data_IF_768125079738
#
_entry.id   IF_768125079738
#
_cell.length_a   1.000
_cell.length_b   1.000
_cell.length_c   1.000
_cell.angle_alpha   90.00
_cell.angle_beta   90.00
_cell.angle_gamma   90.00
#
_symmetry.space_group_name_H-M   'P 1'
#
loop_
_entity.id
_entity.type
_entity.pdbx_description
1 polymer ?
#
# COMPACT_ATOMS: atom_id res chain seq x y z
N UNK A 1 -40.66 56.73 1.86
CA UNK A 1 -41.35 56.58 3.31
C UNK A 1 -41.39 54.90 3.27
N UNK A 2 -40.47 53.87 4.43
CA UNK A 2 -39.93 54.91 5.61
C UNK A 2 -38.84 54.30 5.70
N UNK A 3 -37.39 54.51 6.31
CA UNK A 3 -37.00 54.47 7.57
C UNK A 3 -35.70 52.81 7.65
N UNK A 4 -34.51 53.86 7.83
CA UNK A 4 -33.45 53.58 8.15
C UNK A 4 -33.47 53.02 9.45
N UNK A 5 -33.18 52.00 10.17
CA UNK A 5 -32.31 52.31 11.88
C UNK A 5 -30.95 51.42 11.54
N UNK A 6 -29.56 51.80 11.62
CA UNK A 6 -28.86 51.18 12.50
C UNK A 6 -28.29 51.30 13.75
N UNK A 7 -27.89 51.03 14.71
CA UNK A 7 -27.12 51.25 15.55
C UNK A 7 -26.13 50.58 16.60
N UNK A 8 -25.02 51.00 16.92
CA UNK A 8 -23.96 49.79 17.14
C UNK A 8 -23.21 50.30 18.60
N UNK A 9 -23.06 49.43 19.54
CA UNK A 9 -21.82 49.86 20.76
C UNK A 9 -21.77 48.44 21.02
N UNK A 10 -20.35 47.91 20.97
CA UNK A 10 -19.17 48.30 22.03
C UNK A 10 -19.10 48.58 23.30
N UNK A 11 -18.60 47.17 23.18
CA UNK A 11 -17.27 47.17 24.73
C UNK A 11 -17.49 47.11 26.26
N UNK A 12 -17.17 46.98 27.44
CA UNK A 12 -15.93 46.23 27.29
C UNK A 12 -15.56 44.89 28.34
N UNK A 13 -14.58 44.41 28.94
CA UNK A 13 -14.33 43.61 30.53
C UNK A 13 -14.47 42.30 30.64
N UNK A 14 -13.61 41.02 31.48
CA UNK A 14 -12.30 40.85 30.98
C UNK A 14 -12.13 40.17 32.13
N UNK A 15 -10.94 39.27 31.50
CA UNK A 15 -10.45 37.97 32.79
C UNK A 15 -11.57 36.71 33.22
N UNK A 16 -11.20 35.82 33.99
CA UNK A 16 -9.53 35.20 33.78
C UNK A 16 -9.21 33.88 33.17
N UNK A 17 -7.71 34.10 32.92
CA UNK A 17 -6.74 32.75 32.91
C UNK A 17 -6.84 31.62 33.84
N UNK A 18 -7.38 30.86 33.45
CA UNK A 18 -6.71 29.54 34.32
C UNK A 18 -6.02 28.35 33.32
N UNK A 19 -5.51 27.68 33.91
CA UNK A 19 -4.42 26.55 32.84
C UNK A 19 -5.19 25.22 32.70
N UNK A 20 -5.37 24.17 32.26
CA UNK A 20 -5.85 23.08 32.28
C UNK A 20 -5.50 22.05 31.07
N UNK A 21 -4.28 21.49 30.57
CA UNK A 21 -4.13 20.42 31.27
C UNK A 21 -5.23 19.33 30.07
N UNK A 22 -4.16 18.59 29.44
CA UNK A 22 -4.54 17.45 28.68
C UNK A 22 -4.88 16.12 29.56
N UNK A 23 -5.85 15.54 28.23
CA UNK A 23 -6.50 14.26 28.74
C UNK A 23 -7.63 13.94 27.71
N UNK A 24 -8.04 12.87 27.02
CA UNK A 24 -7.87 12.13 26.59
C UNK A 24 -7.76 11.62 25.35
N UNK A 25 -6.98 10.14 24.55
CA UNK A 25 -7.54 9.10 23.93
C UNK A 25 -8.90 8.87 23.13
N UNK A 26 -8.89 8.17 21.99
CA UNK A 26 -7.90 6.65 21.50
C UNK A 26 -8.09 6.84 20.16
N UNK A 27 -6.98 5.67 19.53
CA UNK A 27 -7.38 5.28 18.57
C UNK A 27 -6.26 4.82 16.88
N UNK A 28 -5.24 4.09 17.58
CA UNK A 28 -4.43 3.42 16.33
C UNK A 28 -4.31 3.54 15.05
N UNK A 29 -3.36 4.45 14.15
CA UNK A 29 -2.77 3.55 12.95
C UNK A 29 -1.09 3.78 12.97
N UNK A 30 -0.51 3.38 13.57
CA UNK A 30 0.83 3.08 13.64
C UNK A 30 1.15 1.62 13.96
N UNK A 31 1.01 0.58 13.56
CA UNK A 31 1.82 -0.02 13.73
C UNK A 31 2.31 -1.27 12.25
N UNK A 32 3.50 -0.45 11.95
CA UNK A 32 4.21 -0.82 10.70
C UNK A 32 5.56 0.01 10.99
N UNK A 33 5.91 -0.08 11.15
CA UNK A 33 7.82 0.13 10.57
C UNK A 33 8.79 -0.74 11.38
N UNK A 34 8.63 -2.12 10.73
CA UNK A 34 9.72 -2.65 11.02
C UNK A 34 11.13 -2.44 10.77
N UNK A 35 11.96 -2.56 11.70
CA UNK A 35 13.31 -2.77 11.64
C UNK A 35 13.90 -1.09 10.78
N UNK A 36 14.53 -0.37 11.98
CA UNK A 36 15.14 0.42 11.85
C UNK A 36 16.91 0.13 10.88
N UNK A 37 17.29 0.17 9.83
CA UNK A 37 18.41 -0.20 9.73
C UNK A 37 19.71 0.71 10.52
N UNK A 38 18.87 1.78 10.93
CA UNK A 38 20.22 2.92 11.82
C UNK A 38 20.39 2.40 13.52
N UNK A 39 19.21 1.78 13.75
CA UNK A 39 19.81 0.86 14.99
C UNK A 39 20.48 -0.33 15.64
N UNK A 40 20.88 -0.76 14.11
CA UNK A 40 22.09 -1.31 13.42
C UNK A 40 22.93 -1.16 13.47
N UNK A 41 22.61 0.20 12.62
CA UNK A 41 24.38 0.69 12.70
C UNK A 41 25.25 1.69 14.31
N UNK A 42 24.34 1.56 14.65
CA UNK A 42 24.50 2.78 15.81
C UNK A 42 24.93 1.85 16.95
N UNK A 43 24.09 0.29 16.71
CA UNK A 43 25.06 -0.73 17.95
C UNK A 43 26.28 -1.51 17.18
N UNK A 44 26.32 -0.97 15.81
CA UNK A 44 27.75 -1.79 15.69
C UNK A 44 28.66 -0.43 15.81
N UNK A 45 28.64 0.81 15.89
CA UNK A 45 29.52 2.04 16.06
C UNK A 45 29.79 1.62 18.18
N UNK A 46 28.57 1.26 18.35
CA UNK A 46 29.20 1.36 19.93
C UNK A 46 29.74 0.06 20.34
N UNK A 47 29.65 -0.80 19.95
CA UNK A 47 30.55 -2.53 19.64
C UNK A 47 32.00 -1.77 19.60
N UNK A 48 31.98 -1.24 18.13
CA UNK A 48 33.59 -0.92 17.99
C UNK A 48 34.14 0.21 19.26
N UNK A 49 33.31 1.19 19.80
CA UNK A 49 33.93 2.01 20.33
C UNK A 49 34.34 1.31 21.96
N UNK A 50 33.27 0.30 22.53
CA UNK A 50 33.70 -1.02 23.94
C UNK A 50 34.69 -1.22 22.97
N UNK A 51 34.89 -2.37 21.95
CA UNK A 51 36.09 -2.74 22.28
C UNK A 51 37.42 -1.94 21.48
N UNK A 52 36.97 -1.13 21.47
CA UNK A 52 38.66 -0.15 21.50
C UNK A 52 38.65 0.47 22.99
N UNK A 53 37.24 0.40 23.56
CA UNK A 53 38.05 0.79 24.80
C UNK A 53 38.61 -0.31 25.62
N UNK A 54 38.11 -1.35 25.78
CA UNK A 54 38.82 -3.12 26.45
C UNK A 54 40.05 -2.76 25.57
N UNK A 55 40.37 -2.45 24.51
CA UNK A 55 42.06 -2.84 23.92
C UNK A 55 42.66 -1.54 24.09
N UNK A 56 42.06 -0.31 24.70
CA UNK A 56 43.12 0.87 24.99
C UNK A 56 42.90 0.72 27.24
N UNK A 57 42.34 -0.14 27.67
CA UNK A 57 42.13 -0.77 29.25
C UNK A 57 43.39 -1.75 29.47
N UNK A 58 43.43 -2.49 28.16
CA UNK A 58 44.71 -3.56 27.95
C UNK A 58 46.12 -2.98 27.65
N UNK A 59 46.07 -1.86 27.06
CA UNK A 59 47.22 -1.22 26.79
C UNK A 59 47.45 -0.20 28.01
N UNK A 60 46.78 0.12 28.86
CA UNK A 60 47.10 0.78 29.94
C UNK A 60 47.57 -0.06 31.18
N UNK A 61 46.99 -1.28 30.95
CA UNK A 61 47.54 -2.59 31.96
C UNK A 61 48.91 -2.80 31.22
N UNK A 62 49.13 -3.11 30.19
CA UNK A 62 50.47 -3.28 29.86
C UNK A 62 51.49 -2.16 29.93
N UNK A 63 51.01 -0.94 29.56
CA UNK A 63 51.78 0.05 30.32
C UNK A 63 52.50 0.20 31.70
N UNK A 64 51.20 0.01 32.66
CA UNK A 64 51.35 -0.56 33.70
C UNK A 64 52.20 -1.44 34.69
N UNK A 65 52.12 -2.78 34.04
CA UNK A 65 52.98 -3.77 34.33
C UNK A 65 54.72 -3.35 33.80
N UNK A 66 54.49 -2.85 32.21
CA UNK A 66 55.94 -2.07 32.19
C UNK A 66 56.88 -1.30 33.02
N UNK A 67 55.62 -0.36 33.18
CA UNK A 67 56.38 0.80 34.30
C UNK A 67 56.70 0.38 35.39
N UNK A 68 56.03 -0.60 36.23
CA UNK A 68 56.26 -1.80 37.36
C UNK A 68 58.07 -1.83 37.03
N UNK A 69 58.12 -2.90 35.68
CA UNK A 69 59.75 -2.91 35.57
C UNK A 69 60.96 -2.12 35.24
N UNK A 70 59.78 -1.17 34.86
CA UNK A 70 61.21 0.01 34.57
C UNK A 70 61.51 1.00 35.39
N UNK A 71 60.91 0.67 36.75
CA UNK A 71 61.15 1.41 38.35
C UNK A 71 62.34 0.77 38.88
N UNK A 72 62.30 -0.57 38.57
CA UNK A 72 63.70 -1.14 39.44
C UNK A 72 64.48 -1.37 38.05
N UNK A 73 64.99 -0.40 37.21
CA UNK A 73 66.23 -0.66 36.42
C UNK A 73 66.31 1.33 36.08
N UNK A 74 66.71 1.88 36.74
CA UNK A 74 67.36 3.59 36.51
C UNK A 74 67.28 3.68 34.62
N UNK A 75 65.90 4.19 34.17
CA UNK A 75 65.46 4.40 33.34
C UNK A 75 64.70 5.13 32.87
N UNK A 76 64.62 6.72 33.70
CA UNK A 76 64.59 7.61 33.80
C UNK A 76 64.72 8.53 32.29
N UNK A 77 66.18 7.92 31.31
CA UNK A 77 65.90 8.72 30.77
C UNK A 77 65.59 8.01 28.98
N UNK A 78 65.18 6.60 29.19
CA UNK A 78 64.31 5.92 28.28
C UNK A 78 62.67 6.26 28.14
N UNK A 79 62.12 6.27 29.60
CA UNK A 79 60.52 6.62 30.16
C UNK A 79 60.69 7.81 29.67
N UNK A 80 61.34 9.04 29.73
CA UNK A 80 61.28 10.73 28.53
C UNK A 80 60.83 10.46 27.10
N UNK A 81 61.90 9.34 26.50
CA UNK A 81 61.63 9.41 25.13
C UNK A 81 60.78 8.51 24.84
N UNK A 82 59.85 7.50 25.35
CA UNK A 82 58.67 7.15 24.95
C UNK A 82 57.16 7.76 25.21
N UNK A 83 57.42 8.51 26.58
CA UNK A 83 56.62 9.59 26.71
C UNK A 83 56.39 10.97 25.78
N UNK A 84 57.37 11.24 25.25
CA UNK A 84 57.66 12.25 24.01
C UNK A 84 57.14 11.71 22.95
N UNK A 85 57.44 10.35 22.43
CA UNK A 85 56.67 9.54 21.51
C UNK A 85 55.58 8.93 21.15
N UNK A 86 54.99 8.88 22.78
CA UNK A 86 53.36 9.07 22.80
C UNK A 86 52.79 10.21 22.29
N UNK A 87 52.95 11.11 22.87
CA UNK A 87 52.97 12.37 22.89
C UNK A 87 52.33 13.04 21.25
N UNK A 88 53.45 12.39 20.46
CA UNK A 88 53.96 13.21 19.07
C UNK A 88 52.84 11.90 18.11
N UNK A 89 52.63 10.65 19.03
CA UNK A 89 51.95 10.06 18.47
C UNK A 89 50.35 9.87 18.69
N UNK A 90 50.04 10.93 19.65
CA UNK A 90 48.93 11.44 20.02
C UNK A 90 48.24 12.67 19.07
N UNK A 91 49.39 13.52 19.26
CA UNK A 91 49.22 14.81 18.43
C UNK A 91 49.14 14.92 17.01
N UNK A 92 49.72 13.59 16.48
CA UNK A 92 49.53 12.77 15.11
C UNK A 92 48.47 11.93 14.82
N UNK A 93 47.35 11.84 15.65
CA UNK A 93 46.62 10.93 16.16
C UNK A 93 45.12 12.01 15.84
N UNK A 94 45.21 12.66 16.70
CA UNK A 94 44.38 14.08 16.93
C UNK A 94 44.51 14.69 15.93
N UNK A 95 45.49 15.29 14.93
CA UNK A 95 45.40 15.57 13.71
C UNK A 95 44.84 14.91 12.21
N UNK A 96 44.76 13.56 12.31
CA UNK A 96 43.97 12.35 11.61
C UNK A 96 42.74 12.52 12.09
N UNK A 97 42.06 12.68 13.42
CA UNK A 97 41.00 12.32 13.45
C UNK A 97 40.06 13.70 13.44
N UNK A 98 40.68 14.42 13.34
CA UNK A 98 40.29 16.29 13.31
C UNK A 98 40.12 16.65 11.59
N UNK A 99 41.23 15.81 10.88
CA UNK A 99 40.81 15.93 9.42
C UNK A 99 39.60 15.17 9.02
N UNK A 100 39.39 13.85 9.76
CA UNK A 100 38.87 12.52 9.31
C UNK A 100 36.85 13.56 9.85
N UNK A 101 36.85 14.07 11.10
CA UNK A 101 35.23 14.66 11.31
C UNK A 101 35.48 15.97 10.05
N UNK A 102 36.34 16.52 9.81
CA UNK A 102 36.02 17.48 8.65
C UNK A 102 35.64 16.64 7.42
N UNK A 103 36.32 15.81 7.35
CA UNK A 103 35.99 15.01 5.82
C UNK A 103 34.18 14.29 6.02
N UNK A 104 33.99 13.93 7.16
CA UNK A 104 32.65 14.01 7.32
C UNK A 104 31.43 14.69 7.54
N UNK A 105 32.13 15.80 8.38
CA UNK A 105 31.04 17.31 8.08
C UNK A 105 31.10 17.49 6.69
N UNK A 106 31.92 17.36 6.00
CA UNK A 106 31.53 18.01 4.51
C UNK A 106 30.62 17.00 3.78
N UNK A 107 31.12 15.60 3.88
CA UNK A 107 30.43 14.85 3.19
C UNK A 107 29.08 15.00 3.79
N UNK A 108 28.27 14.96 4.55
CA UNK A 108 27.42 14.73 5.72
C UNK A 108 26.63 16.18 5.09
N UNK A 109 27.33 17.41 5.51
CA UNK A 109 26.52 18.55 4.70
C UNK A 109 26.08 18.66 3.25
N UNK A 110 27.13 17.88 2.43
CA UNK A 110 26.82 18.04 0.93
C UNK A 110 25.49 16.68 0.47
N UNK A 111 25.69 15.81 1.32
CA UNK A 111 24.65 14.84 1.21
C UNK A 111 23.06 15.34 1.72
N UNK A 112 23.19 15.90 2.76
CA UNK A 112 22.24 16.66 3.32
C UNK A 112 21.67 17.51 2.48
N UNK A 113 22.31 18.64 2.37
CA UNK A 113 22.31 19.71 1.17
C UNK A 113 21.01 19.15 -0.18
N UNK A 114 21.89 18.13 -0.78
CA UNK A 114 21.79 17.62 -2.14
C UNK A 114 20.48 16.63 -1.70
N UNK A 115 20.03 15.86 -0.78
CA UNK A 115 18.72 14.92 -1.00
C UNK A 115 17.61 15.75 -0.18
N UNK A 116 18.09 16.58 0.82
CA UNK A 116 17.26 17.08 1.14
C UNK A 116 16.19 18.20 0.46
N UNK A 117 17.25 19.06 -0.18
CA UNK A 117 16.65 19.92 -1.90
C UNK A 117 15.93 19.04 -2.46
N UNK A 118 16.58 18.38 -3.24
CA UNK A 118 16.11 17.40 -4.32
C UNK A 118 14.29 17.05 -3.52
N UNK A 119 14.56 16.49 -2.46
CA UNK A 119 13.42 15.36 -2.12
C UNK A 119 12.25 16.93 -1.77
N UNK A 120 12.74 17.84 -1.13
CA UNK A 120 11.70 19.11 -0.49
C UNK A 120 11.04 19.41 -1.97
N UNK A 121 11.99 19.97 -3.32
CA UNK A 121 12.19 19.93 -4.37
C UNK A 121 10.45 18.78 -5.34
N UNK A 122 11.23 17.98 -5.21
CA UNK A 122 9.45 16.88 -4.90
C UNK A 122 8.32 17.11 -4.80
N UNK A 123 8.55 17.48 -4.16
CA UNK A 123 7.62 17.40 -2.59
C UNK A 123 6.70 18.46 -3.23
N UNK A 124 7.47 19.63 -3.11
CA UNK A 124 6.80 20.95 -3.75
C UNK A 124 5.95 21.00 -5.13
N UNK A 125 6.70 20.38 -6.20
CA UNK A 125 6.80 19.61 -7.64
C UNK A 125 4.98 18.84 -7.45
N UNK A 126 4.85 18.21 -6.90
CA UNK A 126 3.74 17.17 -6.73
C UNK A 126 2.67 17.73 -6.25
N UNK A 127 2.98 18.64 -4.80
CA UNK A 127 1.98 19.73 -4.29
C UNK A 127 1.64 20.52 -5.61
N UNK A 128 2.62 21.32 -6.17
CA UNK A 128 1.92 22.10 -7.28
C UNK A 128 1.09 21.77 -8.36
N UNK A 129 1.38 20.61 -9.04
CA UNK A 129 0.84 20.03 -9.43
C UNK A 129 -0.62 19.56 -9.45
N UNK A 130 -0.55 18.86 -7.77
CA UNK A 130 -1.91 18.67 -7.60
C UNK A 130 -2.98 19.86 -7.31
N UNK A 131 -2.06 21.22 -6.91
CA UNK A 131 -3.06 22.45 -7.06
C UNK A 131 -3.27 23.08 -8.48
N UNK A 132 -2.80 22.42 -9.49
CA UNK A 132 -2.78 23.11 -10.78
C UNK A 132 -4.10 22.17 -11.32
N UNK A 133 -4.25 20.98 -10.83
CA UNK A 133 -4.94 19.94 -11.61
C UNK A 133 -6.31 20.50 -10.54
N UNK A 134 -6.38 20.73 -9.83
CA UNK A 134 -7.58 21.29 -9.18
C UNK A 134 -8.10 22.70 -9.55
N UNK A 135 -7.17 23.26 -10.14
CA UNK A 135 -7.49 24.70 -10.42
C UNK A 135 -8.21 24.76 -11.64
N UNK A 136 -7.08 23.92 -12.96
CA UNK A 136 -7.66 23.41 -14.31
C UNK A 136 -9.04 22.93 -14.03
N UNK A 137 -9.53 21.89 -13.51
CA UNK A 137 -10.39 21.03 -13.40
C UNK A 137 -11.97 22.18 -12.67
N UNK A 138 -11.74 22.86 -12.00
CA UNK A 138 -12.40 24.02 -11.84
C UNK A 138 -12.79 25.00 -13.30
N UNK A 139 -11.73 25.41 -13.54
CA UNK A 139 -11.77 26.24 -14.88
C UNK A 139 -12.08 25.87 -16.32
N UNK A 140 -12.10 24.62 -16.57
CA UNK A 140 -12.52 23.70 -16.97
C UNK A 140 -14.16 23.43 -17.04
N UNK A 141 -14.54 22.91 -15.68
CA UNK A 141 -16.06 23.13 -15.80
C UNK A 141 -16.52 24.25 -15.40
N UNK A 142 -16.23 25.35 -15.42
CA UNK A 142 -16.71 27.04 -15.78
C UNK A 142 -16.70 27.35 -17.06
N UNK A 143 -15.64 26.82 -18.11
CA UNK A 143 -15.39 27.22 -19.35
C UNK A 143 -16.31 26.50 -20.30
N UNK A 144 -16.53 24.81 -20.10
CA UNK A 144 -16.82 24.09 -21.02
C UNK A 144 -18.45 24.48 -21.52
N UNK A 145 -19.09 24.54 -20.05
CA UNK A 145 -20.40 25.15 -20.93
C UNK A 145 -20.61 26.00 -21.45
N UNK A 146 -19.63 26.90 -21.61
CA UNK A 146 -19.73 27.75 -22.74
C UNK A 146 -19.18 27.75 -24.28
N UNK A 147 -18.07 26.79 -24.23
CA UNK A 147 -17.64 26.81 -25.21
C UNK A 147 -18.31 25.35 -25.97
N UNK A 148 -19.35 24.49 -25.04
CA UNK A 148 -19.32 23.16 -25.62
C UNK A 148 -20.85 23.37 -25.06
N UNK A 149 -21.96 23.38 -26.23
CA UNK A 149 -23.64 23.09 -26.01
C UNK A 149 -24.15 21.67 -25.38
N UNK A 150 -24.97 21.85 -24.98
CA UNK A 150 -25.32 21.01 -23.22
C UNK A 150 -25.93 19.15 -24.19
N UNK A 151 -26.32 19.97 -25.76
CA UNK A 151 -26.59 18.32 -26.76
C UNK A 151 -25.47 17.48 -26.76
N UNK A 152 -24.40 18.13 -27.13
CA UNK A 152 -23.02 17.72 -27.63
C UNK A 152 -22.30 16.71 -26.02
N UNK A 153 -22.70 17.57 -25.14
CA UNK A 153 -22.21 16.96 -23.66
C UNK A 153 -23.22 15.72 -22.89
N UNK A 154 -24.79 15.81 -23.44
CA UNK A 154 -25.13 14.99 -23.43
C UNK A 154 -25.01 13.53 -24.48
N UNK A 155 -24.89 13.99 -25.88
CA UNK A 155 -24.35 12.92 -26.71
C UNK A 155 -22.83 12.36 -26.34
N UNK A 156 -22.36 13.18 -25.75
CA UNK A 156 -20.63 12.26 -25.57
C UNK A 156 -20.64 11.57 -24.24
N UNK A 157 -21.85 11.65 -23.03
CA UNK A 157 -22.19 11.02 -21.29
C UNK A 157 -22.64 9.69 -22.38
N UNK A 158 -23.87 9.58 -23.13
CA UNK A 158 -24.27 8.81 -23.85
C UNK A 158 -23.55 7.51 -24.93
N UNK A 159 -22.69 8.43 -25.23
CA UNK A 159 -22.24 6.94 -26.17
C UNK A 159 -21.10 6.83 -25.31
N UNK A 160 -20.44 7.44 -24.49
CA UNK A 160 -19.33 6.75 -23.01
C UNK A 160 -20.12 6.00 -22.43
N UNK A 161 -21.61 5.83 -22.00
CA UNK A 161 -22.45 4.91 -21.65
C UNK A 161 -22.83 3.82 -22.70
N UNK A 162 -22.32 3.81 -23.52
CA UNK A 162 -22.80 2.64 -24.67
C UNK A 162 -21.49 2.06 -25.14
N UNK A 163 -20.62 3.13 -24.48
CA UNK A 163 -18.83 2.31 -24.53
C UNK A 163 -18.31 1.56 -23.75
N UNK A 164 -18.58 1.71 -22.53
CA UNK A 164 -19.23 1.12 -21.36
C UNK A 164 -19.69 -0.23 -20.86
N UNK A 165 -20.80 0.03 -21.84
CA UNK A 165 -21.92 -1.63 -21.93
C UNK A 165 -21.42 -2.63 -22.87
N UNK A 166 -20.74 -1.64 -24.14
CA UNK A 166 -20.28 -2.89 -25.34
C UNK A 166 -18.72 -3.39 -24.70
N UNK A 167 -17.91 -2.40 -24.24
CA UNK A 167 -16.63 -2.65 -23.29
C UNK A 167 -16.98 -4.34 -22.29
N UNK A 168 -18.28 -3.88 -21.59
CA UNK A 168 -18.56 -4.83 -20.35
C UNK A 168 -19.32 -6.22 -20.94
N UNK A 169 -19.60 -6.11 -22.14
CA UNK A 169 -20.09 -7.47 -22.79
C UNK A 169 -19.44 -8.10 -23.43
N UNK A 170 -18.17 -7.19 -24.30
CA UNK A 170 -17.03 -7.67 -24.93
C UNK A 170 -16.63 -8.73 -23.51
N UNK A 171 -16.11 -8.35 -22.48
CA UNK A 171 -15.47 -8.57 -21.15
C UNK A 171 -15.92 -9.66 -20.49
N UNK A 172 -17.40 -10.02 -21.09
CA UNK A 172 -18.05 -10.93 -20.29
C UNK A 172 -18.36 -12.12 -21.12
N UNK A 173 -18.04 -11.95 -22.61
CA UNK A 173 -18.40 -12.69 -23.69
C UNK A 173 -16.62 -13.08 -23.48
N UNK A 174 -15.79 -13.02 -23.33
CA UNK A 174 -14.33 -13.10 -23.71
C UNK A 174 -13.90 -14.01 -22.17
N UNK A 175 -14.64 -13.75 -21.05
CA UNK A 175 -14.65 -14.12 -19.74
C UNK A 175 -15.11 -15.45 -19.82
N UNK A 176 -16.55 -15.45 -20.24
CA UNK A 176 -16.97 -16.75 -20.63
C UNK A 176 -16.20 -18.11 -21.56
N UNK A 177 -15.83 -17.19 -22.90
CA UNK A 177 -15.26 -17.67 -23.52
C UNK A 177 -13.87 -18.46 -22.79
N UNK A 178 -13.04 -18.03 -22.00
CA UNK A 178 -12.05 -18.65 -21.66
C UNK A 178 -12.87 -19.56 -20.30
N UNK A 179 -13.42 -19.03 -19.29
CA UNK A 179 -14.37 -20.11 -18.46
C UNK A 179 -14.56 -21.17 -18.95
N UNK A 180 -15.09 -21.59 -20.44
CA UNK A 180 -15.56 -22.82 -21.31
C UNK A 180 -14.60 -23.50 -21.42
N UNK A 181 -13.37 -23.49 -21.46
CA UNK A 181 -12.16 -23.94 -21.84
C UNK A 181 -11.32 -25.01 -20.35
N UNK A 182 -11.97 -23.78 -19.10
CA UNK A 182 -11.48 -24.76 -18.15
C UNK A 182 -11.80 -26.48 -17.95
N UNK A 183 -10.78 -26.54 -17.47
CA UNK A 183 -10.87 -28.47 -17.71
C UNK A 183 -11.08 -28.62 -16.14
N UNK A 184 -12.15 -30.26 -15.95
CA UNK A 184 -11.75 -30.74 -14.62
C UNK A 184 -10.92 -31.14 -14.00
N UNK A 185 -9.80 -31.07 -14.50
CA UNK A 185 -8.67 -31.80 -13.77
C UNK A 185 -7.55 -30.72 -13.66
N UNK A 186 -8.33 -29.57 -13.47
CA UNK A 186 -7.64 -27.95 -12.83
C UNK A 186 -8.88 -27.88 -12.18
N UNK A 187 -9.15 -27.83 -11.16
CA UNK A 187 -9.84 -27.49 -10.50
C UNK A 187 -9.48 -25.91 -9.48
N UNK A 188 -8.51 -25.67 -9.77
CA UNK A 188 -7.72 -24.84 -9.02
C UNK A 188 -7.38 -23.35 -9.42
N UNK A 189 -7.95 -24.08 -11.57
CA UNK A 189 -7.69 -22.66 -12.21
C UNK A 189 -8.43 -21.82 -11.76
N UNK A 190 -8.27 -20.05 -12.15
CA UNK A 190 -8.77 -19.09 -11.88
C UNK A 190 -10.06 -19.06 -12.92
N UNK A 191 -10.86 -18.61 -11.77
CA UNK A 191 -12.44 -18.58 -13.11
C UNK A 191 -12.43 -16.97 -13.08
N UNK A 192 -12.44 -16.70 -14.49
CA UNK A 192 -12.38 -15.33 -14.99
C UNK A 192 -13.86 -14.81 -14.55
N UNK A 193 -13.93 -13.03 -14.21
CA UNK A 193 -14.77 -12.49 -13.81
C UNK A 193 -15.32 -12.22 -14.48
N UNK A 194 -17.34 -12.09 -14.17
CA UNK A 194 -17.98 -11.43 -15.02
C UNK A 194 -18.52 -10.63 -14.35
N UNK A 195 -18.91 -9.32 -14.69
CA UNK A 195 -19.56 -7.74 -14.66
C UNK A 195 -20.90 -7.95 -15.10
N UNK A 196 -21.70 -6.91 -13.70
CA UNK A 196 -23.04 -7.43 -13.54
C UNK A 196 -23.49 -6.15 -14.31
N UNK A 197 -25.12 -6.00 -14.62
CA UNK A 197 -25.70 -5.23 -15.11
C UNK A 197 -25.17 -3.11 -14.92
N UNK A 198 -24.48 -3.25 -13.27
CA UNK A 198 -24.01 -2.56 -12.94
C UNK A 198 -22.56 -1.95 -13.49
N UNK A 199 -21.88 -2.57 -14.16
CA UNK A 199 -20.35 -2.79 -14.35
C UNK A 199 -19.67 -3.07 -12.99
N UNK A 200 -20.11 -3.77 -11.97
CA UNK A 200 -19.85 -3.68 -10.27
C UNK A 200 -19.42 -5.34 -10.63
N UNK A 201 -18.28 -6.06 -9.99
CA UNK A 201 -18.11 -7.78 -9.09
C UNK A 201 -18.53 -7.82 -8.07
N UNK A 202 -19.87 -8.93 -7.80
CA UNK A 202 -20.16 -9.47 -7.05
C UNK A 202 -18.77 -9.82 -5.72
N UNK A 203 -18.76 -9.59 -4.99
CA UNK A 203 -17.73 -9.38 -3.61
C UNK A 203 -17.92 -11.80 -3.38
N UNK A 204 -19.17 -11.65 -3.24
CA UNK A 204 -19.34 -13.25 -3.47
C UNK A 204 -19.03 -14.27 -4.54
N UNK A 205 -18.12 -13.28 -5.74
CA UNK A 205 -17.77 -14.21 -7.45
C UNK A 205 -16.88 -14.92 -5.85
N UNK A 206 -17.07 -16.36 -6.90
CA UNK A 206 -15.55 -17.33 -6.70
C UNK A 206 -14.37 -17.00 -7.63
N UNK A 207 -13.46 -17.18 -6.73
CA UNK A 207 -12.22 -17.24 -7.65
C UNK A 207 -11.58 -18.27 -8.57
N UNK A 208 -11.99 -19.25 -7.85
CA UNK A 208 -11.74 -20.97 -9.08
C UNK A 208 -12.90 -21.46 -8.67
N UNK A 209 -12.87 -22.67 -9.46
CA UNK A 209 -13.88 -23.62 -9.89
C UNK A 209 -14.32 -24.38 -8.63
N UNK A 210 -13.41 -24.62 -7.72
CA UNK A 210 -13.32 -25.58 -6.26
C UNK A 210 -13.99 -24.75 -5.36
N UNK A 211 -13.54 -23.51 -5.34
CA UNK A 211 -14.04 -22.31 -4.36
C UNK A 211 -15.74 -22.10 -4.82
N UNK A 212 -16.48 -22.20 -5.97
CA UNK A 212 -17.67 -22.27 -6.87
C UNK A 212 -18.31 -23.45 -6.22
N UNK A 213 -17.85 -24.90 -6.18
CA UNK A 213 -18.38 -25.90 -5.86
C UNK A 213 -18.46 -25.96 -4.25
N UNK A 214 -17.49 -25.66 -3.47
CA UNK A 214 -18.06 -25.56 -1.92
C UNK A 214 -18.43 -24.54 -1.04
N UNK A 215 -19.20 -23.55 -2.34
CA UNK A 215 -20.12 -22.74 -1.88
C UNK A 215 -21.74 -23.75 -1.26
N UNK A 216 -21.97 -22.75 0.06
CA UNK A 216 -23.49 -23.01 0.47
C UNK A 216 -24.51 -22.79 -0.47
N UNK A 217 -25.72 -23.35 -0.27
CA UNK A 217 -26.97 -22.66 -0.65
C UNK A 217 -27.24 -21.77 -0.73
N UNK A 218 -27.10 -20.35 0.51
CA UNK A 218 -27.33 -19.72 0.70
C UNK A 218 -26.58 -18.45 -0.03
N UNK A 219 -25.30 -18.74 -0.11
CA UNK A 219 -24.80 -17.97 -0.74
C UNK A 219 -24.47 -18.14 -1.98
N UNK A 220 -24.82 -19.25 -2.75
CA UNK A 220 -24.81 -19.15 -4.50
C UNK A 220 -26.68 -18.66 -4.47
N UNK A 221 -26.97 -18.86 -3.51
CA UNK A 221 -28.53 -17.67 -4.06
C UNK A 221 -28.37 -16.03 -4.11
N UNK A 222 -27.51 -15.74 -3.55
CA UNK A 222 -27.41 -14.08 -3.06
C UNK A 222 -26.26 -14.08 -4.35
N UNK A 223 -25.48 -15.01 -5.02
CA UNK A 223 -24.53 -14.86 -6.09
C UNK A 223 -25.81 -14.72 -7.12
N UNK A 224 -26.79 -15.84 -7.23
CA UNK A 224 -27.85 -15.57 -8.62
C UNK A 224 -28.55 -14.19 -8.45
N UNK A 225 -29.30 -13.94 -7.11
CA UNK A 225 -30.05 -12.75 -6.85
C UNK A 225 -28.96 -11.09 -7.30
N UNK A 226 -27.89 -11.33 -7.27
CA UNK A 226 -26.95 -10.47 -7.29
C UNK A 226 -26.86 -10.10 -8.92
N UNK A 227 -27.05 -11.30 -9.57
CA UNK A 227 -27.13 -11.18 -11.02
C UNK A 227 -28.21 -11.16 -11.71
N UNK A 228 -29.12 -10.87 -11.10
CA UNK A 228 -30.32 -11.33 -11.55
C UNK A 228 -31.10 -12.29 -12.30
N UNK A 229 -30.31 -13.61 -11.81
CA UNK A 229 -30.84 -14.73 -12.67
C UNK A 229 -31.22 -15.50 -11.49
N UNK A 230 -31.85 -15.12 -10.37
CA UNK A 230 -33.00 -16.02 -9.70
C UNK A 230 -34.18 -16.26 -9.64
N UNK A 231 -34.37 -17.73 -10.05
CA UNK A 231 -35.41 -18.03 -10.35
C UNK A 231 -36.77 -19.11 -9.52
N UNK A 232 -36.41 -18.39 -8.20
CA UNK A 232 -37.04 -18.80 -7.37
C UNK A 232 -37.01 -20.31 -6.60
N UNK A 233 -35.88 -20.79 -7.09
CA UNK A 233 -35.86 -22.57 -6.81
C UNK A 233 -34.95 -23.00 -5.90
N UNK A 234 -35.07 -23.58 -4.71
CA UNK A 234 -34.18 -24.20 -3.55
C UNK A 234 -33.10 -25.43 -3.73
N UNK A 235 -33.01 -25.55 -4.96
CA UNK A 235 -31.67 -26.59 -4.67
C UNK A 235 -30.42 -26.05 -5.40
N UNK A 236 -29.77 -26.15 -4.31
CA UNK A 236 -28.31 -25.51 -4.59
C UNK A 236 -27.50 -26.37 -5.74
N UNK A 237 -27.78 -27.05 -6.28
CA UNK A 237 -27.14 -27.21 -7.37
C UNK A 237 -27.68 -27.08 -8.78
N UNK A 238 -28.77 -26.90 -8.96
CA UNK A 238 -29.80 -26.37 -9.78
C UNK A 238 -29.00 -24.29 -9.80
N UNK A 239 -28.86 -23.88 -8.56
CA UNK A 239 -28.57 -22.45 -8.40
C UNK A 239 -27.02 -22.72 -9.28
N UNK A 240 -26.24 -23.14 -8.68
CA UNK A 240 -24.93 -23.64 -9.32
C UNK A 240 -24.84 -23.66 -11.25
N UNK A 241 -25.53 -24.71 -10.89
CA UNK A 241 -25.60 -25.30 -12.36
C UNK A 241 -26.55 -23.86 -13.45
N UNK A 242 -27.08 -23.02 -13.05
CA UNK A 242 -27.44 -22.12 -13.72
C UNK A 242 -26.41 -21.10 -13.83
N UNK A 243 -25.36 -20.47 -12.52
CA UNK A 243 -24.60 -19.76 -12.44
C UNK A 243 -23.23 -20.29 -13.14
N UNK A 244 -23.44 -21.54 -13.16
CA UNK A 244 -21.87 -22.02 -14.02
C UNK A 244 -22.49 -21.71 -15.35
N UNK A 245 -23.68 -22.59 -16.24
CA UNK A 245 -23.70 -21.78 -17.29
C UNK A 245 -23.88 -20.48 -18.05
N UNK A 246 -24.18 -19.51 -17.05
CA UNK A 246 -23.97 -17.90 -17.28
C UNK A 246 -22.77 -17.56 -17.45
N UNK A 247 -21.58 -18.31 -16.58
CA UNK A 247 -19.81 -18.20 -16.37
C UNK A 247 -19.52 -18.94 -18.22
N UNK A 248 -20.46 -19.74 -18.69
CA UNK A 248 -20.06 -20.12 -19.63
C UNK A 248 -19.08 -21.58 -19.34
N UNK A 249 -19.30 -21.75 -18.19
CA UNK A 249 -18.86 -23.56 -17.61
C UNK A 249 -19.26 -24.63 -18.05
N UNK A 250 -18.54 -25.51 -18.63
CA UNK A 250 -19.58 -26.17 -19.30
C UNK A 250 -19.88 -28.20 -18.30
N UNK A 251 -19.51 -27.51 -17.13
CA UNK A 251 -19.83 -28.61 -16.18
C UNK A 251 -21.04 -28.68 -15.64
N UNK A 252 -21.50 -29.40 -15.26
CA UNK A 252 -22.91 -30.03 -14.35
C UNK A 252 -23.12 -30.69 -13.17
N UNK A 253 -23.24 -30.15 -11.93
CA UNK A 253 -23.12 -30.64 -10.95
C UNK A 253 -24.32 -31.68 -10.81
N UNK A 254 -23.89 -32.87 -10.69
CA UNK A 254 -25.40 -33.82 -10.36
C UNK A 254 -25.62 -34.23 -8.98
N UNK A 255 -26.49 -34.59 -8.38
CA UNK A 255 -26.38 -34.98 -7.13
C UNK A 255 -26.59 -36.17 -7.02
N UNK A 256 -25.72 -37.05 -6.89
CA UNK A 256 -25.55 -38.34 -6.22
C UNK A 256 -25.81 -38.41 -4.68
N UNK A 257 -26.07 -40.07 -4.46
CA UNK A 257 -26.50 -40.34 -3.15
C UNK A 257 -25.50 -40.30 -1.99
N UNK A 258 -24.46 -40.05 -2.51
CA UNK A 258 -23.50 -39.72 -1.14
C UNK A 258 -22.77 -38.07 -1.30
N UNK A 259 -23.43 -37.21 -2.10
CA UNK A 259 -22.96 -35.64 -2.56
C UNK A 259 -22.86 -35.47 -4.25
N UNK A 260 -22.54 -33.70 -4.18
CA UNK A 260 -22.43 -33.51 -5.01
C UNK A 260 -20.93 -33.75 -5.95
N UNK A 261 -21.57 -34.36 -6.78
CA UNK A 261 -20.02 -34.43 -8.27
C UNK A 261 -20.26 -33.63 -9.36
N UNK A 262 -18.86 -32.92 -9.46
CA UNK A 262 -19.05 -32.53 -11.12
C UNK A 262 -18.47 -33.41 -11.96
N UNK A 263 -19.69 -33.40 -12.58
CA UNK A 263 -19.67 -34.21 -14.28
C UNK A 263 -19.75 -32.95 -15.28
N UNK A 264 -18.76 -33.37 -16.20
CA UNK A 264 -18.96 -32.82 -17.55
C UNK A 264 -19.97 -32.72 -18.55
N UNK A 265 -20.32 -31.51 -18.91
CA UNK A 265 -21.90 -31.38 -19.51
C UNK A 265 -21.76 -32.52 -20.66
N UNK A 266 -22.46 -33.13 -20.96
CA UNK A 266 -22.56 -34.30 -22.03
C UNK A 266 -23.31 -33.35 -23.14
N UNK A 267 -22.12 -33.22 -24.23
CA UNK A 267 -22.37 -32.01 -25.44
C UNK A 267 -24.32 -32.22 -25.93
N UNK A 268 -25.03 -30.73 -25.91
CA UNK A 268 -26.43 -31.12 -26.53
C UNK A 268 -26.65 -31.24 -27.53
N UNK A 269 -26.70 -32.38 -27.47
CA UNK A 269 -27.48 -33.38 -28.63
C UNK A 269 -28.54 -33.65 -29.12
N UNK A 270 -29.39 -32.76 -27.86
CA UNK A 270 -30.90 -33.14 -27.88
C UNK A 270 -31.92 -31.90 -27.08
N UNK A 271 -31.28 -30.81 -27.18
CA UNK A 271 -31.82 -29.43 -26.69
C UNK A 271 -31.98 -28.52 -28.02
N UNK A 272 -31.72 -28.81 -29.01
CA UNK A 272 -31.61 -28.06 -30.16
C UNK A 272 -33.01 -28.09 -31.04
N UNK A 273 -33.68 -29.63 -30.33
CA UNK A 273 -35.14 -29.47 -31.17
C UNK A 273 -36.25 -28.89 -30.70
N UNK A 274 -36.36 -28.14 -29.68
CA UNK A 274 -37.25 -27.05 -28.96
C UNK A 274 -37.43 -25.72 -29.64
N UNK A 275 -36.26 -25.03 -29.68
CA UNK A 275 -36.11 -23.87 -29.87
C UNK A 275 -36.27 -23.46 -31.77
N UNK A 276 -36.58 -24.86 -32.44
CA UNK A 276 -37.14 -24.19 -33.58
C UNK A 276 -38.17 -24.34 -34.38
N UNK A 277 -39.09 -23.79 -33.33
CA UNK A 277 -40.70 -24.12 -33.15
C UNK A 277 -41.14 -22.84 -32.68
N UNK A 278 -41.08 -21.85 -32.28
CA UNK A 278 -41.59 -20.69 -31.81
C UNK A 278 -40.67 -18.99 -33.01
#
# INVERSE_FOLDING_TARGET
>A
MSSIQANPNRSPLLSPITPSLYGAVPGSIFSALTANPDVNMVNETLAMMKASLGNLDRVFDSLGQQSEHMVHIGGEFETAQLLNRVRKEMDESDHKLEAGINEIKVLLENALQHEIVEHLRSLIEAGVLEQIDEIVKEKVAEELPRMMPKHLQDEVAYHRKQLAEVQRALHNSESRRANSLLRTSKLTENLHTIYKTDGTISPLFPKSLQALFSMDGETAQQLLEAYGMWDGRKSRERNLNGFMQFCGVNYQLVATAGGSRPLKATTPSAVEAINRLV
#
